data_IF_312892477848
#
_entry.id   IF_312892477848
#
_cell.length_a   1.000
_cell.length_b   1.000
_cell.length_c   1.000
_cell.angle_alpha   90.00
_cell.angle_beta   90.00
_cell.angle_gamma   90.00
#
_symmetry.space_group_name_H-M   'P 1'
#
loop_
_entity.id
_entity.type
_entity.pdbx_description
1 polymer ?
#
# COMPACT_ATOMS: atom_id res chain seq x y z
N UNK A 1 -8.25 -22.29 -1.34
CA UNK A 1 -7.16 -21.08 -0.96
C UNK A 1 -7.93 -20.32 -0.45
N UNK A 2 -6.88 -19.76 0.79
CA UNK A 2 -7.86 -18.29 1.44
C UNK A 2 -7.05 -17.31 1.18
N UNK A 3 -7.10 -16.36 0.73
CA UNK A 3 -6.65 -15.13 0.24
C UNK A 3 -6.53 -13.83 1.37
N UNK A 4 -5.58 -13.52 1.99
CA UNK A 4 -5.82 -12.30 3.18
C UNK A 4 -4.99 -10.84 2.75
N UNK A 5 -5.26 -10.43 2.63
CA UNK A 5 -5.20 -8.77 1.87
C UNK A 5 -5.01 -7.99 3.20
N UNK A 6 -3.46 -7.45 3.42
CA UNK A 6 -3.82 -6.38 4.75
C UNK A 6 -3.52 -4.68 3.41
N UNK A 7 -4.92 -4.44 3.89
CA UNK A 7 -4.43 -2.52 3.39
C UNK A 7 -3.75 -1.92 4.42
N UNK A 8 -2.68 -0.96 4.16
CA UNK A 8 -1.83 -0.33 5.03
C UNK A 8 -2.00 1.50 4.65
N UNK A 9 -2.48 2.01 5.91
CA UNK A 9 -2.04 3.34 5.87
C UNK A 9 -1.08 3.94 4.88
N UNK A 10 -1.58 4.72 4.19
CA UNK A 10 -0.68 5.20 3.09
C UNK A 10 1.08 5.65 3.22
N UNK A 11 1.62 4.67 3.57
CA UNK A 11 3.66 4.82 3.24
C UNK A 11 3.78 5.75 2.15
N UNK A 12 2.69 6.01 1.43
CA UNK A 12 3.50 6.94 0.31
C UNK A 12 1.82 7.93 -0.07
N UNK A 13 1.46 8.18 1.38
CA UNK A 13 0.48 9.29 1.08
C UNK A 13 0.93 10.81 0.45
N UNK A 14 1.06 11.11 -0.17
CA UNK A 14 2.14 12.43 -0.44
C UNK A 14 1.56 13.74 -0.34
N UNK A 15 0.29 13.65 0.87
CA UNK A 15 -0.37 14.95 1.49
C UNK A 15 0.60 14.71 2.99
N UNK A 16 1.17 14.12 2.93
CA UNK A 16 2.13 13.68 4.42
C UNK A 16 3.48 14.40 4.46
N UNK A 17 4.28 13.96 3.33
CA UNK A 17 5.44 14.11 3.18
C UNK A 17 5.89 15.38 2.67
N UNK A 18 5.39 16.83 3.17
CA UNK A 18 6.12 18.14 3.39
C UNK A 18 7.10 18.15 4.06
N UNK A 19 8.13 18.01 3.74
CA UNK A 19 9.79 17.99 3.90
C UNK A 19 10.21 16.50 5.25
N UNK A 20 9.62 15.97 5.64
CA UNK A 20 10.14 14.83 6.92
C UNK A 20 9.94 13.77 6.79
N UNK A 21 11.32 13.48 6.37
CA UNK A 21 11.48 11.83 6.41
C UNK A 21 11.60 11.00 7.59
N UNK A 22 10.91 11.26 8.89
CA UNK A 22 10.93 10.86 10.47
C UNK A 22 9.69 10.18 9.92
N UNK A 23 8.84 11.19 9.38
CA UNK A 23 7.05 10.47 8.89
C UNK A 23 7.39 9.14 8.37
N UNK A 24 7.98 8.91 7.55
CA UNK A 24 8.44 7.48 6.54
C UNK A 24 8.74 6.32 7.94
N UNK A 25 9.69 6.95 8.89
CA UNK A 25 9.35 5.90 9.79
C UNK A 25 8.91 5.38 10.34
N UNK A 26 8.42 6.42 11.17
CA UNK A 26 6.95 6.13 11.69
C UNK A 26 6.00 5.75 11.25
N UNK A 27 5.78 5.72 9.93
CA UNK A 27 4.77 4.78 8.95
C UNK A 27 5.00 3.27 8.68
N UNK A 28 6.83 3.25 8.66
CA UNK A 28 6.81 1.76 8.50
C UNK A 28 6.78 1.22 9.63
N UNK A 29 6.58 1.85 10.77
CA UNK A 29 6.65 1.34 12.28
C UNK A 29 5.14 0.53 12.79
N UNK A 30 4.13 1.89 12.23
CA UNK A 30 3.04 1.59 12.19
C UNK A 30 2.62 0.39 11.41
N UNK A 31 3.02 0.29 10.19
CA UNK A 31 2.26 -1.09 9.41
C UNK A 31 2.79 -2.32 10.04
N UNK A 32 3.97 -2.42 10.68
CA UNK A 32 4.59 -3.58 11.67
C UNK A 32 3.58 -3.66 12.70
N UNK A 33 3.57 -2.74 13.35
CA UNK A 33 2.78 -3.00 14.33
C UNK A 33 1.22 -3.21 13.76
N UNK A 34 1.13 -2.70 12.96
CA UNK A 34 -0.74 -2.99 12.83
C UNK A 34 -0.61 -4.52 12.17
N UNK A 35 0.48 -5.26 11.40
CA UNK A 35 0.62 -6.21 11.03
C UNK A 35 0.56 -7.27 12.09
N UNK A 36 1.20 -6.95 13.22
CA UNK A 36 1.76 -7.80 14.38
C UNK A 36 0.56 -8.02 15.36
N UNK A 37 -0.59 -7.13 15.49
CA UNK A 37 -1.99 -6.76 16.16
C UNK A 37 -2.32 -7.81 15.06
N UNK A 38 -2.53 -7.87 14.10
CA UNK A 38 -3.61 -8.93 13.57
C UNK A 38 -3.06 -10.03 13.36
N UNK A 39 -1.89 -10.33 13.85
CA UNK A 39 -1.69 -11.72 13.86
C UNK A 39 -0.82 -12.09 12.26
N UNK A 40 -0.99 -11.28 11.50
CA UNK A 40 0.14 -11.48 10.16
C UNK A 40 1.48 -11.37 10.40
N UNK A 41 2.01 -12.64 10.72
CA UNK A 41 3.56 -12.21 10.46
C UNK A 41 4.14 -13.01 9.11
N UNK A 42 3.87 -13.63 8.34
CA UNK A 42 4.42 -13.92 7.12
C UNK A 42 3.51 -13.27 5.77
N UNK A 43 4.01 -12.70 4.47
CA UNK A 43 3.72 -12.03 3.43
C UNK A 43 4.13 -13.00 2.38
N UNK A 44 3.40 -13.41 1.16
CA UNK A 44 3.28 -14.06 0.18
C UNK A 44 4.01 -13.01 -1.09
N UNK A 45 3.55 -12.19 -0.75
CA UNK A 45 3.33 -10.79 -1.41
C UNK A 45 3.26 -9.94 -1.45
N UNK A 46 3.64 -8.11 -1.60
CA UNK A 46 3.62 -6.82 -1.35
C UNK A 46 3.76 -6.00 -2.59
N UNK A 47 2.34 -5.62 -2.66
CA UNK A 47 2.52 -4.50 -3.62
C UNK A 47 1.87 -3.07 -3.57
N UNK A 48 3.38 -2.43 -4.38
CA UNK A 48 3.45 -1.00 -4.49
C UNK A 48 2.49 -0.86 -5.10
N UNK A 49 1.51 -0.09 -4.81
CA UNK A 49 0.88 1.02 -5.78
C UNK A 49 0.63 2.17 -6.16
N UNK A 50 1.10 2.70 -7.48
CA UNK A 50 1.03 3.87 -8.14
C UNK A 50 -0.55 3.87 -9.51
N UNK A 51 -0.68 5.38 -8.86
CA UNK A 51 -1.55 5.64 -10.29
C UNK A 51 -0.77 6.05 -11.44
N UNK A 52 -0.95 5.60 -12.41
CA UNK A 52 -0.52 6.17 -13.80
C UNK A 52 -0.83 7.45 -13.94
N UNK A 53 -1.94 8.39 -13.69
CA UNK A 53 -1.90 9.51 -13.63
C UNK A 53 -0.97 10.52 -12.94
N UNK A 54 -0.79 9.68 -11.74
CA UNK A 54 -0.08 10.84 -10.18
C UNK A 54 1.54 10.52 -10.84
N UNK A 55 1.77 9.14 -11.56
CA UNK A 55 2.94 8.83 -11.92
C UNK A 55 3.98 8.13 -10.20
N UNK A 56 4.75 7.91 -10.23
CA UNK A 56 6.11 7.70 -9.28
C UNK A 56 7.35 8.76 -9.27
N UNK A 57 7.26 9.07 -7.54
CA UNK A 57 8.28 10.41 -7.63
C UNK A 57 9.51 9.81 -6.98
N UNK A 58 10.28 10.76 -6.38
CA UNK A 58 11.67 10.31 -5.80
C UNK A 58 11.07 10.17 -4.21
N UNK A 59 10.12 10.58 -3.75
CA UNK A 59 9.72 10.29 -2.57
C UNK A 59 8.91 9.08 -2.30
N UNK A 60 8.24 8.87 -3.37
CA UNK A 60 7.89 6.95 -3.17
C UNK A 60 8.61 6.20 -3.61
N UNK A 61 9.57 6.43 -4.40
CA UNK A 61 11.05 5.92 -4.68
C UNK A 61 12.03 5.11 -3.08
N UNK A 62 12.46 6.74 -2.77
CA UNK A 62 12.96 6.41 -1.17
C UNK A 62 11.82 6.07 0.17
N UNK A 63 10.73 5.92 -0.08
CA UNK A 63 9.98 5.25 0.75
C UNK A 63 10.05 3.60 0.67
N UNK A 64 10.18 3.10 -0.43
CA UNK A 64 10.32 1.99 -1.11
C UNK A 64 11.77 1.22 -0.46
N UNK A 65 12.91 2.18 -0.97
CA UNK A 65 13.91 2.06 -0.08
C UNK A 65 14.68 1.78 1.19
N UNK A 66 13.65 2.73 2.02
CA UNK A 66 13.33 2.38 3.41
C UNK A 66 12.74 1.38 3.82
N UNK A 67 11.65 1.05 3.28
CA UNK A 67 10.79 0.12 3.62
C UNK A 67 11.77 -1.69 3.23
N UNK A 68 12.23 -1.81 2.29
CA UNK A 68 13.24 -2.53 1.93
C UNK A 68 14.54 -2.45 2.94
N UNK A 69 14.92 -1.42 3.75
CA UNK A 69 15.96 -1.28 4.71
C UNK A 69 15.57 -2.06 5.98
N UNK A 70 14.47 -1.59 5.99
CA UNK A 70 14.11 -1.60 7.26
C UNK A 70 13.65 -3.33 7.49
N UNK A 71 13.04 -3.79 6.56
CA UNK A 71 12.76 -5.69 6.75
C UNK A 71 13.29 -6.29 6.29
N UNK A 72 14.86 -5.50 5.48
CA UNK A 72 15.74 -6.49 4.87
C UNK A 72 15.54 -6.71 3.17
N UNK A 73 16.89 -6.88 2.65
CA UNK A 73 16.56 -7.45 1.32
C UNK A 73 15.98 -8.46 1.02
N UNK A 74 15.95 -9.34 1.77
CA UNK A 74 15.12 -10.53 1.28
C UNK A 74 14.07 -10.29 1.10
N UNK A 75 13.42 -9.30 1.69
CA UNK A 75 11.77 -8.87 0.82
C UNK A 75 11.33 -8.76 -0.46
N UNK A 76 12.85 -7.72 -1.04
CA UNK A 76 12.89 -7.52 -2.44
C UNK A 76 11.75 -8.95 -3.16
N UNK A 77 12.48 -10.21 -3.07
CA UNK A 77 12.13 -10.93 -3.90
C UNK A 77 10.28 -11.12 -3.84
N UNK A 78 9.88 -10.17 -2.81
CA UNK A 78 8.36 -10.81 -2.79
C UNK A 78 7.44 -9.19 -3.29
N UNK A 79 8.49 -8.30 -3.49
CA UNK A 79 8.10 -7.47 -4.68
C UNK A 79 7.41 -7.32 -5.73
N UNK A 80 6.20 -6.14 -6.04
CA UNK A 80 5.45 -6.27 -7.05
C UNK A 80 5.15 -4.89 -7.02
N UNK A 81 5.28 -4.42 -7.87
CA UNK A 81 4.47 -2.76 -8.38
C UNK A 81 3.09 -2.83 -9.19
N UNK A 82 2.12 -2.83 -8.56
CA UNK A 82 0.80 -2.56 -9.48
C UNK A 82 0.45 -1.01 -9.89
N UNK A 83 0.26 -0.55 -11.26
CA UNK A 83 0.49 0.47 -11.93
C UNK A 83 -1.39 0.59 -11.77
N UNK A 84 -2.03 1.66 -11.32
CA UNK A 84 -3.18 1.62 -11.08
C UNK A 84 -4.30 2.37 -12.32
N UNK A 85 -5.40 2.79 -12.47
CA UNK A 85 -6.28 3.67 -13.53
C UNK A 85 -5.48 3.45 -15.05
N UNK A 86 -5.22 1.71 -15.68
CA UNK A 86 -5.25 1.52 -16.94
C UNK A 86 -6.28 1.10 -17.64
N UNK A 87 -7.03 1.18 -17.41
CA UNK A 87 -8.51 0.48 -17.51
C UNK A 87 -8.63 0.77 -19.11
N UNK A 88 -8.09 2.01 -19.49
CA UNK A 88 -8.38 2.80 -20.84
C UNK A 88 -7.16 2.21 -21.89
N UNK A 89 -6.25 1.16 -21.34
CA UNK A 89 -4.51 1.15 -21.95
C UNK A 89 -4.81 -0.60 -22.62
N UNK A 90 -4.38 -1.04 -23.57
CA UNK A 90 -4.14 -1.88 -24.45
C UNK A 90 -3.00 -2.72 -23.96
N UNK A 91 -2.65 -3.75 -24.59
CA UNK A 91 -1.75 -4.52 -23.85
C UNK A 91 -0.47 -3.95 -24.75
N UNK A 92 -0.01 -3.52 -25.64
CA UNK A 92 0.84 -2.49 -26.61
C UNK A 92 1.58 -1.52 -25.47
N UNK A 93 0.45 -0.61 -25.49
CA UNK A 93 0.27 0.47 -24.32
C UNK A 93 0.87 -0.20 -23.11
N UNK A 94 0.38 -1.22 -22.50
CA UNK A 94 1.36 -1.43 -21.32
C UNK A 94 2.32 -1.77 -21.20
N UNK A 95 2.98 -2.70 -22.51
CA UNK A 95 4.23 -2.78 -22.55
C UNK A 95 5.45 -1.42 -22.93
N UNK A 96 4.44 -0.53 -23.74
CA UNK A 96 5.36 0.55 -23.04
C UNK A 96 5.61 1.39 -21.89
N UNK A 97 4.63 1.34 -21.42
CA UNK A 97 4.41 2.23 -19.96
C UNK A 97 5.51 1.12 -19.00
N UNK A 98 5.60 -0.28 -19.15
CA UNK A 98 6.54 -1.27 -18.65
C UNK A 98 8.18 -0.90 -19.12
N UNK A 99 8.12 -0.93 -20.24
CA UNK A 99 9.40 -0.53 -20.50
C UNK A 99 10.08 0.60 -20.03
N UNK A 100 9.39 2.03 -19.99
CA UNK A 100 9.12 3.38 -19.64
C UNK A 100 10.28 3.41 -18.14
N UNK A 101 9.17 2.38 -17.21
CA UNK A 101 9.36 2.70 -15.89
C UNK A 101 10.58 1.55 -15.57
N UNK A 102 10.98 0.33 -16.40
CA UNK A 102 12.17 -0.54 -16.47
C UNK A 102 13.35 0.43 -17.12
N UNK A 103 13.27 1.23 -17.74
CA UNK A 103 14.39 1.95 -18.29
C UNK A 103 15.04 3.38 -17.58
N UNK A 104 14.13 3.83 -16.93
CA UNK A 104 13.94 5.33 -16.27
C UNK A 104 15.36 4.46 -15.23
N UNK A 105 16.49 5.76 -14.85
CA UNK A 105 17.39 5.41 -14.20
C UNK A 105 16.96 5.59 -12.75
N UNK A 106 16.27 6.44 -12.62
CA UNK A 106 16.01 6.66 -11.08
C UNK A 106 14.95 5.68 -10.59
N UNK A 107 14.33 4.79 -11.03
CA UNK A 107 13.46 3.87 -10.95
C UNK A 107 14.53 2.30 -11.23
N UNK A 108 15.57 2.48 -11.68
CA UNK A 108 16.41 1.13 -11.85
C UNK A 108 16.52 0.69 -10.71
N UNK A 109 17.22 1.17 -9.54
CA UNK A 109 17.63 0.98 -8.30
C UNK A 109 16.37 0.28 -7.54
N UNK A 110 15.20 0.35 -7.76
CA UNK A 110 14.24 -0.41 -7.09
C UNK A 110 13.49 -1.21 -8.19
N UNK A 111 13.47 -1.01 -9.63
CA UNK A 111 13.04 -2.08 -10.71
C UNK A 111 13.63 -3.21 -10.66
N UNK A 112 15.12 -3.52 -10.43
CA UNK A 112 15.34 -4.57 -10.71
C UNK A 112 15.67 -5.95 -9.25
N UNK A 113 14.89 -4.70 -7.99
CA UNK A 113 14.30 -5.26 -6.47
C UNK A 113 13.06 -6.10 -7.15
N UNK A 114 12.03 -5.57 -7.61
CA UNK A 114 10.84 -5.80 -8.13
C UNK A 114 11.00 -7.39 -8.83
N UNK A 115 11.01 -8.22 -7.75
CA UNK A 115 11.41 -9.63 -8.26
C UNK A 115 10.04 -10.21 -8.83
N UNK A 116 9.12 -9.96 -8.13
CA UNK A 116 7.76 -10.14 -8.94
C UNK A 116 7.45 -9.79 -10.41
N UNK A 117 7.81 -8.32 -10.33
CA UNK A 117 7.54 -7.55 -11.72
C UNK A 117 6.46 -6.44 -11.46
N UNK A 118 5.75 -5.92 -12.98
CA UNK A 118 4.78 -4.58 -12.85
C UNK A 118 3.66 -5.05 -13.24
N UNK A 119 2.33 -4.83 -12.57
CA UNK A 119 1.17 -5.62 -12.85
C UNK A 119 1.02 -4.38 -13.46
N UNK A 120 -0.64 -3.95 -14.08
CA UNK A 120 -1.68 -3.21 -14.01
C UNK A 120 -2.89 -3.27 -13.18
N UNK A 121 -3.55 -2.60 -13.11
CA UNK A 121 -5.07 -2.47 -12.78
C UNK A 121 -5.57 -1.56 -13.23
N UNK A 122 -7.52 -1.56 -12.60
CA UNK A 122 -8.21 -0.67 -13.23
C UNK A 122 -9.32 -0.89 -12.62
N UNK A 123 -10.02 0.15 -12.53
CA UNK A 123 -11.34 0.05 -11.99
C UNK A 123 -12.62 0.47 -13.09
N UNK A 124 -14.29 0.13 -13.59
CA UNK A 124 -14.89 1.05 -13.63
C UNK A 124 -15.71 2.07 -12.57
N UNK A 125 -16.18 3.00 -13.34
CA UNK A 125 -16.46 3.92 -12.77
C UNK A 125 -18.10 3.40 -13.07
N UNK A 126 -18.93 3.54 -11.65
CA UNK A 126 -20.27 3.03 -11.48
C UNK A 126 -21.06 3.65 -12.75
N UNK A 127 -20.86 5.09 -12.73
CA UNK A 127 -21.79 5.92 -13.45
C UNK A 127 -21.45 5.10 -14.85
N UNK A 128 -20.40 5.28 -15.23
CA UNK A 128 -19.88 4.84 -16.60
C UNK A 128 -20.31 3.31 -17.28
N UNK A 129 -20.68 2.18 -16.09
CA UNK A 129 -21.34 1.49 -16.62
C UNK A 129 -22.59 1.13 -17.09
N UNK A 130 -23.46 2.22 -16.53
CA UNK A 130 -24.47 1.93 -16.94
C UNK A 130 -24.80 3.07 -18.83
N UNK A 131 -23.89 3.57 -18.97
CA UNK A 131 -23.95 3.91 -20.56
C UNK A 131 -23.38 3.02 -21.66
N UNK A 132 -23.16 1.75 -20.90
CA UNK A 132 -22.53 0.60 -21.77
C UNK A 132 -22.37 0.63 -23.04
N UNK A 133 -21.08 1.47 -23.62
CA UNK A 133 -20.45 2.06 -24.68
C UNK A 133 -19.83 0.75 -25.02
N UNK A 134 -18.91 1.09 -25.95
CA UNK A 134 -17.74 0.04 -26.38
C UNK A 134 -16.73 0.20 -25.81
N UNK A 135 -16.14 1.55 -25.57
CA UNK A 135 -14.89 2.15 -24.34
C UNK A 135 -14.96 1.27 -23.21
N UNK A 136 -16.24 1.20 -22.18
CA UNK A 136 -16.25 0.60 -21.09
C UNK A 136 -16.68 -0.71 -21.12
N UNK A 137 -17.15 -1.21 -22.28
CA UNK A 137 -16.77 -2.97 -22.16
C UNK A 137 -15.56 -3.55 -22.55
N UNK A 138 -14.28 -2.70 -23.88
CA UNK A 138 -13.04 -2.86 -23.71
C UNK A 138 -12.65 -2.01 -22.61
N UNK A 139 -12.68 -1.55 -21.72
CA UNK A 139 -12.09 -1.19 -20.43
C UNK A 139 -12.57 -2.33 -19.38
N UNK A 140 -13.64 -3.11 -19.64
CA UNK A 140 -14.09 -4.39 -18.58
C UNK A 140 -13.14 -5.80 -18.81
N UNK A 141 -12.80 -5.53 -20.22
CA UNK A 141 -12.31 -6.63 -20.40
C UNK A 141 -10.43 -6.61 -20.54
N UNK A 142 -9.76 -5.44 -20.34
CA UNK A 142 -8.95 -5.26 -20.16
C UNK A 142 -8.86 -5.36 -18.27
N UNK A 143 -9.74 -4.82 -17.90
CA UNK A 143 -9.54 -5.00 -16.34
C UNK A 143 -9.93 -6.55 -15.78
N UNK A 144 -10.43 -7.44 -16.63
CA UNK A 144 -10.30 -8.93 -16.53
C UNK A 144 -9.13 -9.37 -16.87
N UNK A 145 -8.52 -9.00 -17.74
CA UNK A 145 -7.41 -9.39 -18.21
C UNK A 145 -6.41 -9.18 -16.92
N UNK A 146 -6.02 -8.04 -16.65
CA UNK A 146 -5.11 -7.39 -15.05
C UNK A 146 -5.57 -8.47 -14.14
N UNK A 147 -6.91 -8.92 -13.54
CA UNK A 147 -7.31 -9.40 -12.43
C UNK A 147 -6.88 -10.73 -12.96
N UNK A 148 -6.40 -11.54 -13.86
CA UNK A 148 -6.22 -12.89 -14.25
C UNK A 148 -4.79 -13.02 -14.25
N UNK A 149 -4.11 -11.60 -14.28
CA UNK A 149 -2.35 -11.94 -14.40
C UNK A 149 -2.23 -11.71 -12.69
N UNK A 150 -2.54 -10.67 -11.43
CA UNK A 150 -2.78 -10.96 -10.64
C UNK A 150 -2.86 -12.18 -9.93
N UNK A 151 -4.07 -12.70 -10.08
CA UNK A 151 -4.74 -14.33 -9.38
C UNK A 151 -3.34 -14.81 -9.81
N UNK A 152 -2.97 -14.98 -11.20
CA UNK A 152 -1.80 -16.33 -11.33
C UNK A 152 -0.64 -15.85 -11.02
N UNK A 153 -0.40 -14.71 -10.44
CA UNK A 153 0.81 -13.90 -9.35
C UNK A 153 0.75 -14.48 -8.34
N UNK A 154 -0.59 -14.40 -7.24
CA UNK A 154 -0.75 -14.79 -6.20
C UNK A 154 -1.10 -16.47 -6.18
N UNK A 155 -1.19 -17.14 -7.05
CA UNK A 155 -1.13 -18.28 -6.65
C UNK A 155 0.21 -19.14 -7.52
N UNK A 156 0.97 -18.20 -7.60
CA UNK A 156 2.42 -18.73 -8.07
C UNK A 156 3.44 -18.50 -7.08
N UNK A 157 2.85 -17.53 -6.32
CA UNK A 157 3.90 -17.07 -5.09
C UNK A 157 3.34 -18.00 -4.05
N UNK A 158 4.08 -19.12 -3.74
CA UNK A 158 4.37 -19.81 -2.64
C UNK A 158 5.27 -19.84 -1.76
N UNK A 159 6.24 -19.01 -2.18
CA UNK A 159 7.48 -18.69 -0.87
C UNK A 159 6.39 -17.48 -0.05
N UNK A 160 7.21 -17.41 0.95
CA UNK A 160 6.81 -16.41 2.16
C UNK A 160 7.99 -15.82 2.92
N UNK A 161 7.91 -14.47 2.56
CA UNK A 161 8.68 -13.05 3.81
C UNK A 161 8.23 -13.64 4.94
N UNK A 162 9.25 -13.91 6.13
CA UNK A 162 8.62 -13.85 7.73
C UNK A 162 8.92 -12.62 8.30
N UNK A 163 8.11 -11.72 9.08
CA UNK A 163 8.24 -10.20 9.81
C UNK A 163 9.41 -10.87 10.71
N UNK A 164 10.41 -10.65 11.05
CA UNK A 164 11.10 -10.50 12.27
C UNK A 164 10.47 -10.08 13.42
N UNK A 165 10.03 -10.89 14.40
CA UNK A 165 9.50 -9.81 15.45
C UNK A 165 10.95 -8.85 16.49
N UNK A 166 10.79 -7.81 17.05
CA UNK A 166 11.47 -6.91 17.61
C UNK A 166 11.75 -7.43 19.04
N UNK A 167 13.14 -8.27 18.83
CA UNK A 167 14.09 -8.49 19.70
C UNK A 167 14.22 -6.95 19.94
N UNK A 168 13.64 -6.91 21.08
CA UNK A 168 13.94 -5.22 21.84
C UNK A 168 15.07 -5.38 22.88
N UNK A 169 16.49 -5.47 21.70
CA UNK A 169 17.51 -5.35 22.32
C UNK A 169 17.27 -3.86 22.92
N UNK A 170 16.59 -3.66 23.77
CA UNK A 170 16.68 -2.84 25.14
C UNK A 170 18.12 -3.11 26.10
N UNK A 171 19.13 -2.55 25.41
CA UNK A 171 21.05 -2.44 26.50
C UNK A 171 20.00 -1.29 27.63
N UNK A 172 19.39 -1.87 28.47
CA UNK A 172 19.31 -1.24 29.29
C UNK A 172 20.63 -0.31 30.03
N UNK A 173 21.18 0.69 29.28
CA UNK A 173 21.69 1.57 29.99
C UNK A 173 21.59 2.25 31.59
N UNK A 174 21.56 1.52 32.32
CA UNK A 174 21.70 1.83 33.43
C UNK A 174 22.76 3.17 33.63
N UNK A 175 21.72 4.50 34.05
CA UNK A 175 23.22 5.46 34.97
C UNK A 175 22.20 6.63 34.92
N UNK A 176 21.76 6.87 36.77
CA UNK A 176 21.33 8.31 37.53
C UNK A 176 20.47 9.15 36.85
N UNK A 177 19.60 8.71 38.02
CA UNK A 177 18.58 9.54 38.79
C UNK A 177 19.26 10.60 39.40
N UNK A 178 18.80 11.99 39.05
CA UNK A 178 18.65 13.29 39.97
C UNK A 178 17.60 14.14 39.47
N UNK A 179 17.41 14.68 40.30
CA UNK A 179 15.64 15.22 41.22
C UNK A 179 14.91 16.25 40.22
N UNK A 180 13.80 16.50 40.63
CA UNK A 180 12.55 17.22 40.12
C UNK A 180 12.61 18.40 41.00
N UNK A 181 12.51 19.78 40.22
CA UNK A 181 12.01 21.10 41.16
C UNK A 181 10.95 21.21 40.30
N UNK A 182 10.27 21.74 41.04
CA UNK A 182 8.23 22.13 40.80
C UNK A 182 8.53 23.79 40.13
N UNK A 183 7.72 24.24 39.18
CA UNK A 183 7.13 25.53 38.71
C UNK A 183 5.53 24.89 38.57
N UNK A 184 4.65 25.75 39.13
CA UNK A 184 2.95 25.99 38.87
C UNK A 184 3.06 26.94 37.98
N UNK A 185 1.47 27.05 38.01
CA UNK A 185 0.87 27.86 37.63
C UNK A 185 0.03 27.73 36.13
N UNK A 186 -0.92 27.28 35.99
CA UNK A 186 -1.75 28.22 35.22
C UNK A 186 -2.08 28.28 33.65
N UNK A 187 -3.25 27.58 32.90
CA UNK A 187 -3.97 28.48 32.56
C UNK A 187 -5.06 27.30 31.84
N UNK A 188 -6.54 27.64 32.39
CA UNK A 188 -7.83 26.54 31.99
C UNK A 188 -7.99 27.86 30.81
N UNK A 189 -8.34 27.45 29.42
CA UNK A 189 -10.08 27.85 28.66
C UNK A 189 -10.10 26.74 27.79
N UNK A 190 -11.63 26.69 28.27
CA UNK A 190 -13.15 25.63 27.08
C UNK A 190 -13.45 27.01 27.00
N UNK A 191 -14.31 27.43 26.05
CA UNK A 191 -15.55 26.37 25.80
C UNK A 191 -15.74 26.31 24.13
N UNK A 192 -16.50 25.01 24.23
CA UNK A 192 -18.19 25.21 23.54
C UNK A 192 -18.27 25.62 21.57
N UNK A 193 -18.68 24.41 21.10
CA UNK A 193 -20.05 24.29 20.17
C UNK A 193 -20.16 25.77 19.26
N UNK A 194 -20.01 25.23 17.81
CA UNK A 194 -21.42 25.23 16.97
C UNK A 194 -21.37 23.87 16.26
N UNK A 195 -22.91 23.66 16.43
CA UNK A 195 -23.11 23.16 15.11
C UNK A 195 -23.50 22.94 13.60
N UNK A 196 -23.17 22.58 12.98
CA UNK A 196 -23.25 22.41 11.15
C UNK A 196 -24.18 21.05 10.61
N UNK A 197 -25.16 20.68 10.27
CA UNK A 197 -25.34 19.14 9.92
C UNK A 197 -25.20 19.57 8.31
N UNK A 198 -24.08 18.71 7.93
CA UNK A 198 -23.62 18.10 6.31
C UNK A 198 -23.79 16.52 6.63
N UNK A 199 -24.33 15.73 6.80
CA UNK A 199 -24.55 14.36 6.31
C UNK A 199 -24.07 14.17 4.88
N UNK A 200 -22.68 13.90 4.61
CA UNK A 200 -22.53 13.34 3.46
C UNK A 200 -21.79 12.40 3.58
N UNK A 201 -22.35 10.91 3.38
CA UNK A 201 -21.11 9.75 3.15
C UNK A 201 -19.84 10.76 2.15
N UNK A 202 -18.95 10.34 2.27
CA UNK A 202 -17.39 10.01 1.66
C UNK A 202 -16.91 8.78 2.19
N UNK A 203 -17.16 7.75 1.17
CA UNK A 203 -16.81 7.04 0.83
C UNK A 203 -15.57 7.51 -0.04
N UNK A 204 -14.55 7.31 0.66
CA UNK A 204 -13.16 7.42 -0.30
C UNK A 204 -12.48 6.01 -0.95
N UNK A 205 -12.18 5.86 -2.01
CA UNK A 205 -12.06 4.47 -2.74
C UNK A 205 -10.40 4.48 -2.04
N UNK A 206 -9.86 3.15 -1.48
CA UNK A 206 -9.28 2.60 -1.72
C UNK A 206 -9.04 1.30 -2.63
N UNK A 207 -8.63 1.89 -3.42
CA UNK A 207 -8.13 0.42 -4.14
C UNK A 207 -7.60 -0.46 -4.48
N UNK A 208 -8.30 -1.94 -4.38
CA UNK A 208 -8.52 -3.48 -4.20
C UNK A 208 -9.42 -3.69 -2.82
N UNK A 209 -10.51 -3.33 -3.20
CA UNK A 209 -11.48 -4.38 -2.51
C UNK A 209 -12.10 -5.69 -3.48
N UNK A 210 -11.20 -6.45 -2.98
CA UNK A 210 -11.76 -7.77 -3.16
C UNK A 210 -12.17 -8.10 -1.92
N UNK A 211 -13.66 -8.16 -1.92
CA UNK A 211 -14.60 -8.92 -0.85
C UNK A 211 -14.56 -10.37 -1.20
N UNK A 212 -13.80 -10.74 -0.51
CA UNK A 212 -14.18 -12.59 -0.81
C UNK A 212 -15.04 -13.17 0.33
N UNK A 213 -16.83 -13.03 -0.36
CA UNK A 213 -17.80 -13.92 0.72
C UNK A 213 -17.83 -15.19 0.54
N UNK A 214 -17.03 -15.47 1.74
CA UNK A 214 -16.72 -16.37 2.20
C UNK A 214 -17.81 -17.07 3.05
N UNK A 215 -19.20 -17.38 2.58
CA UNK A 215 -20.33 -17.51 2.81
C UNK A 215 -20.43 -19.25 2.87
N UNK A 216 -19.34 -20.15 3.76
CA UNK A 216 -19.72 -21.19 4.16
C UNK A 216 -21.56 -21.53 3.71
N UNK A 217 -21.86 -22.68 2.81
CA UNK A 217 -22.62 -23.39 2.55
C UNK A 217 -23.31 -24.30 1.42
N UNK A 218 -22.92 -25.57 0.71
CA UNK A 218 -23.43 -26.30 0.44
C UNK A 218 -22.72 -27.99 0.40
N UNK A 219 -23.35 -28.24 1.69
CA UNK A 219 -23.35 -29.73 1.56
C UNK A 219 -24.09 -30.57 0.73
N UNK A 220 -24.25 -31.33 -0.65
CA UNK A 220 -24.62 -32.17 -0.67
C UNK A 220 -23.37 -33.41 -1.23
#
# INVERSE_FOLDING_TARGET
MTLTAVDTPGLFDRRSYTHDMQLVDNEIDNIKNMCIRQGVTEFHLICFCASLEAGINNQDLQAIEKFLDYFGLELAQHLCMVITRCESKNEQQRELIRAEIERDTYFQSITRRLNKGIYFSGALKCDDWNRANDAILLQFYNICEYRNKLIELLENSRTTFKMKPLISEHKSSTSHSRPLVPTADDQQLTPQHSHCPCKYNKFFFSTFTMKTYAKSIYSF
#
